data_IF_129326146075
#
_entry.id   IF_129326146075
#
_cell.length_a   1.000
_cell.length_b   1.000
_cell.length_c   1.000
_cell.angle_alpha   90.00
_cell.angle_beta   90.00
_cell.angle_gamma   90.00
#
_symmetry.space_group_name_H-M   'P 1'
#
loop_
_entity.id
_entity.type
_entity.pdbx_description
1 polymer ?
#
# COMPACT_ATOMS: atom_id res chain seq x y z
N UNK A 1 -22.75 -11.67 -7.66
CA UNK A 1 -23.71 -12.14 -6.52
C UNK A 1 -23.04 -10.91 -5.30
N UNK A 2 -23.96 -10.38 -4.46
CA UNK A 2 -23.84 -9.35 -3.53
C UNK A 2 -24.13 -10.35 -2.52
N UNK A 3 -23.12 -10.67 -1.87
CA UNK A 3 -22.61 -11.28 -0.47
C UNK A 3 -23.61 -9.72 0.78
N UNK A 4 -24.56 -10.04 0.46
CA UNK A 4 -25.37 -8.45 1.35
C UNK A 4 -25.66 -8.73 2.67
N UNK A 5 -24.07 -8.38 3.62
CA UNK A 5 -24.39 -8.87 5.24
C UNK A 5 -25.91 -8.59 6.05
N UNK A 6 -26.46 -9.21 6.02
CA UNK A 6 -27.99 -8.88 6.63
C UNK A 6 -27.54 -9.60 7.76
N UNK A 7 -27.40 -9.24 9.10
CA UNK A 7 -26.73 -9.81 10.10
C UNK A 7 -27.86 -8.91 11.01
N UNK A 8 -29.26 -8.99 10.77
CA UNK A 8 -30.33 -8.58 11.46
C UNK A 8 -30.18 -9.55 12.56
N UNK A 9 -29.96 -9.56 13.46
CA UNK A 9 -29.95 -10.05 14.65
C UNK A 9 -31.42 -9.52 15.31
N UNK A 10 -32.24 -10.63 14.56
CA UNK A 10 -34.12 -10.11 14.99
C UNK A 10 -34.21 -10.37 16.16
N UNK A 11 -33.84 -9.11 17.35
CA UNK A 11 -33.97 -9.21 18.51
C UNK A 11 -33.31 -9.95 19.41
N UNK A 12 -32.42 -10.75 18.81
CA UNK A 12 -32.18 -12.16 19.87
C UNK A 12 -30.87 -11.84 20.09
N UNK A 13 -30.20 -12.21 21.66
CA UNK A 13 -28.99 -12.13 22.23
C UNK A 13 -28.22 -13.21 21.71
N UNK A 14 -27.25 -12.60 20.80
CA UNK A 14 -25.81 -13.20 20.69
C UNK A 14 -25.08 -13.69 21.57
N UNK A 15 -24.30 -14.90 22.09
CA UNK A 15 -23.36 -15.14 22.51
C UNK A 15 -21.84 -14.99 21.90
N UNK A 16 -20.84 -15.60 22.45
CA UNK A 16 -19.32 -15.12 21.85
C UNK A 16 -19.79 -16.80 20.69
N UNK A 17 -20.12 -17.84 21.10
CA UNK A 17 -20.45 -19.37 20.63
C UNK A 17 -21.17 -18.79 18.82
N UNK A 18 -22.49 -17.93 19.61
CA UNK A 18 -23.32 -17.80 18.47
C UNK A 18 -22.78 -17.08 17.16
N UNK A 19 -21.50 -15.98 17.43
CA UNK A 19 -20.83 -15.22 16.78
C UNK A 19 -19.68 -15.85 15.95
N UNK A 20 -18.98 -16.77 17.11
CA UNK A 20 -18.12 -18.02 16.37
C UNK A 20 -18.45 -18.71 15.33
N UNK A 21 -19.65 -19.64 15.41
CA UNK A 21 -20.68 -20.10 14.52
C UNK A 21 -21.07 -19.84 13.66
N UNK A 22 -21.25 -18.22 13.35
CA UNK A 22 -21.73 -17.33 12.65
C UNK A 22 -20.63 -16.98 11.38
N UNK A 23 -19.60 -16.71 12.23
CA UNK A 23 -18.83 -16.12 11.44
C UNK A 23 -17.74 -17.25 10.95
N UNK A 24 -17.60 -18.56 11.36
CA UNK A 24 -17.30 -19.60 10.42
C UNK A 24 -17.87 -19.79 9.30
N UNK A 25 -19.53 -20.43 9.33
CA UNK A 25 -20.45 -20.63 8.36
C UNK A 25 -20.35 -19.26 7.34
N UNK A 26 -20.26 -17.96 7.41
CA UNK A 26 -19.63 -16.82 6.67
C UNK A 26 -18.17 -17.03 6.20
N UNK A 27 -17.47 -17.73 6.57
CA UNK A 27 -15.92 -17.97 6.20
C UNK A 27 -15.13 -16.60 6.46
N UNK A 28 -15.85 -15.94 7.56
CA UNK A 28 -14.97 -14.65 7.70
C UNK A 28 -13.80 -15.14 8.54
N UNK A 29 -13.51 -16.31 9.20
CA UNK A 29 -12.29 -16.88 9.75
C UNK A 29 -12.51 -18.81 9.58
N UNK A 30 -11.12 -18.96 9.97
CA UNK A 30 -10.95 -20.36 9.72
C UNK A 30 -10.39 -20.97 11.62
N UNK A 31 -10.91 -22.49 11.74
CA UNK A 31 -10.19 -22.83 12.70
C UNK A 31 -8.58 -23.40 12.49
N UNK A 32 -7.73 -23.40 13.09
CA UNK A 32 -6.44 -23.71 13.23
C UNK A 32 -6.00 -24.29 14.49
N UNK A 33 -5.49 -25.22 14.21
CA UNK A 33 -5.02 -26.07 15.77
C UNK A 33 -3.67 -25.09 16.28
N UNK A 34 -4.17 -24.49 17.36
CA UNK A 34 -2.82 -23.37 18.04
C UNK A 34 -1.50 -23.89 17.86
N UNK A 35 -0.71 -23.77 17.71
CA UNK A 35 0.96 -23.24 17.30
C UNK A 35 1.35 -22.27 17.51
N UNK A 36 2.35 -21.77 18.47
CA UNK A 36 3.06 -20.53 18.84
C UNK A 36 4.08 -20.36 17.77
N UNK A 37 4.09 -21.17 16.81
CA UNK A 37 5.49 -20.48 15.84
C UNK A 37 4.44 -20.21 15.13
N UNK A 38 3.58 -20.05 14.24
CA UNK A 38 2.48 -19.54 13.71
C UNK A 38 1.64 -18.19 14.56
N UNK A 39 1.03 -18.89 15.72
CA UNK A 39 -0.38 -17.67 16.16
C UNK A 39 0.43 -16.79 16.75
N UNK A 40 1.77 -16.85 17.25
CA UNK A 40 2.15 -16.60 18.68
C UNK A 40 2.26 -16.87 19.90
N UNK A 41 2.66 -16.34 21.05
CA UNK A 41 2.27 -16.71 22.21
C UNK A 41 1.09 -16.14 23.17
N UNK A 42 -0.13 -16.72 23.63
CA UNK A 42 -0.97 -16.68 23.83
C UNK A 42 -0.80 -16.90 25.14
N UNK A 43 -1.61 -16.60 25.61
CA UNK A 43 -1.53 -16.98 27.31
C UNK A 43 -2.93 -17.73 27.91
N UNK A 44 -2.72 -18.81 28.65
CA UNK A 44 -4.38 -19.48 28.83
C UNK A 44 -4.29 -20.95 27.60
N UNK A 45 -3.62 -20.50 26.18
CA UNK A 45 -3.84 -22.01 25.61
C UNK A 45 -2.25 -23.19 25.44
N UNK A 46 -2.60 -24.39 25.08
CA UNK A 46 -1.66 -25.15 25.15
C UNK A 46 -1.64 -25.48 23.34
N UNK A 47 -0.79 -25.78 23.46
CA UNK A 47 -0.48 -26.05 21.75
C UNK A 47 -0.53 -27.84 21.19
N UNK A 48 -1.38 -27.95 20.42
CA UNK A 48 -1.15 -28.79 19.40
C UNK A 48 -2.94 -29.64 20.28
N UNK A 49 -3.32 -28.76 21.10
CA UNK A 49 -4.48 -28.90 21.95
C UNK A 49 -5.88 -27.98 21.47
N UNK A 50 -5.41 -26.33 21.69
CA UNK A 50 -6.63 -25.41 21.38
C UNK A 50 -6.75 -25.14 20.18
N UNK A 51 -7.84 -25.21 19.88
CA UNK A 51 -8.47 -24.21 18.21
C UNK A 51 -8.37 -22.93 18.51
N UNK A 52 -7.81 -22.33 17.80
CA UNK A 52 -7.47 -20.48 17.11
C UNK A 52 -8.32 -19.88 16.32
N UNK A 53 -9.28 -19.14 16.15
CA UNK A 53 -9.59 -18.74 15.19
C UNK A 53 -8.64 -17.75 14.33
N UNK A 54 -8.69 -17.75 12.94
CA UNK A 54 -7.48 -17.32 12.41
C UNK A 54 -8.55 -16.49 11.48
N UNK A 55 -8.04 -15.28 10.79
CA UNK A 55 -8.34 -14.40 9.46
C UNK A 55 -7.86 -15.36 8.50
N UNK A 56 -8.76 -15.95 7.56
CA UNK A 56 -8.74 -15.88 6.06
C UNK A 56 -8.01 -15.14 5.22
N UNK A 57 -6.95 -15.64 4.46
CA UNK A 57 -6.37 -14.91 3.64
C UNK A 57 -7.61 -14.59 2.66
N UNK A 58 -7.57 -12.65 2.14
CA UNK A 58 -8.61 -12.59 1.59
C UNK A 58 -7.56 -12.11 -0.34
N UNK A 59 -7.88 -13.57 -1.18
CA UNK A 59 -6.50 -13.00 -2.47
C UNK A 59 -7.58 -12.60 -3.39
N UNK A 60 -8.89 -12.09 -3.29
CA UNK A 60 -9.38 -11.31 -4.00
C UNK A 60 -9.07 -9.64 -3.68
N UNK A 61 -9.04 -9.38 -2.28
CA UNK A 61 -9.26 -8.26 -1.61
C UNK A 61 -6.92 -7.66 -2.02
N UNK A 62 -6.52 -8.67 -1.67
CA UNK A 62 -4.65 -8.80 -1.49
C UNK A 62 -5.01 -8.35 -3.45
N UNK A 63 -5.32 -8.83 -4.37
CA UNK A 63 -5.04 -8.61 -6.07
C UNK A 63 -5.68 -7.18 -6.02
N UNK A 64 -7.07 -6.76 -5.70
CA UNK A 64 -7.61 -5.32 -5.63
C UNK A 64 -6.64 -4.23 -5.25
N UNK A 65 -6.29 -4.57 -4.23
CA UNK A 65 -5.18 -3.71 -3.48
C UNK A 65 -3.69 -3.64 -4.55
N UNK A 66 -3.18 -4.24 -4.84
CA UNK A 66 -1.90 -4.98 -5.92
C UNK A 66 -2.52 -3.91 -7.41
N UNK A 67 -3.83 -4.31 -7.79
CA UNK A 67 -3.84 -3.35 -8.93
C UNK A 67 -4.01 -1.79 -8.27
N UNK A 68 -4.75 -1.33 -7.82
CA UNK A 68 -5.13 -0.35 -7.05
C UNK A 68 -3.49 0.32 -6.94
N UNK A 69 -3.07 -0.36 -6.42
CA UNK A 69 -1.28 0.29 -6.20
C UNK A 69 -0.55 0.44 -7.12
N UNK A 70 -0.60 -0.46 -7.94
CA UNK A 70 0.15 -0.21 -9.51
C UNK A 70 -0.23 0.88 -10.18
N UNK A 71 -1.57 1.06 -10.54
CA UNK A 71 -2.53 1.89 -11.01
C UNK A 71 -2.40 3.32 -10.56
N UNK A 72 -2.30 3.86 -9.02
CA UNK A 72 -1.62 4.60 -8.48
C UNK A 72 -0.26 5.41 -8.44
N UNK A 73 0.15 4.27 -8.44
CA UNK A 73 1.96 4.79 -8.71
C UNK A 73 2.02 5.05 -10.06
N UNK A 74 1.68 4.33 -11.62
CA UNK A 74 1.57 4.77 -12.81
C UNK A 74 1.07 6.35 -13.04
N UNK A 75 0.16 6.46 -11.84
CA UNK A 75 -0.31 7.97 -11.90
C UNK A 75 0.46 8.83 -11.49
N UNK A 76 0.76 8.30 -10.49
CA UNK A 76 2.18 9.66 -9.60
C UNK A 76 3.08 10.00 -10.65
N UNK A 77 3.92 8.91 -11.46
CA UNK A 77 5.01 9.06 -11.75
C UNK A 77 4.23 9.92 -13.64
N UNK A 78 3.27 9.84 -14.15
CA UNK A 78 2.46 10.47 -14.73
C UNK A 78 2.47 11.73 -14.23
N UNK A 79 1.91 11.92 -13.60
CA UNK A 79 1.76 13.25 -12.90
C UNK A 79 3.20 14.25 -12.77
N UNK A 80 4.50 13.44 -11.93
CA UNK A 80 5.40 13.89 -12.04
C UNK A 80 5.72 14.41 -13.06
N UNK A 81 6.19 13.26 -14.31
CA UNK A 81 6.83 14.24 -15.75
C UNK A 81 5.85 15.14 -16.23
N UNK A 82 4.69 15.15 -15.81
CA UNK A 82 3.96 16.38 -16.69
C UNK A 82 3.84 17.63 -15.64
N UNK A 83 4.01 17.66 -13.99
CA UNK A 83 4.85 18.67 -13.39
C UNK A 83 6.52 19.44 -14.15
N UNK A 84 6.81 18.39 -14.14
CA UNK A 84 8.36 18.98 -14.50
C UNK A 84 8.03 19.22 -16.31
N UNK A 85 7.84 18.72 -17.38
CA UNK A 85 7.35 19.37 -18.84
C UNK A 85 6.44 20.75 -18.63
N UNK A 86 5.57 20.89 -17.79
CA UNK A 86 4.82 22.27 -17.57
C UNK A 86 5.67 23.46 -16.93
N UNK A 87 6.95 22.62 -15.74
CA UNK A 87 7.73 23.66 -15.17
C UNK A 87 8.57 24.38 -16.49
N UNK A 88 9.21 23.36 -17.03
CA UNK A 88 10.02 23.96 -18.86
C UNK A 88 9.06 24.62 -19.60
N UNK A 89 7.98 24.92 -20.09
CA UNK A 89 6.93 25.46 -20.57
C UNK A 89 6.61 27.16 -20.00
N UNK A 90 6.55 27.11 -19.00
CA UNK A 90 6.33 28.19 -17.93
C UNK A 90 7.48 28.85 -17.77
N UNK A 91 8.78 28.50 -18.45
CA UNK A 91 10.08 29.13 -17.92
C UNK A 91 11.07 29.35 -16.57
N UNK A 92 9.88 28.18 -15.78
CA UNK A 92 10.75 27.87 -14.20
C UNK A 92 11.80 26.74 -14.42
N UNK A 93 12.42 26.59 -15.54
CA UNK A 93 13.13 25.59 -15.90
C UNK A 93 14.02 25.90 -17.06
N UNK A 94 15.49 26.80 -16.96
CA UNK A 94 16.19 27.41 -17.85
C UNK A 94 17.31 26.32 -17.87
N UNK A 95 16.98 25.31 -19.29
CA UNK A 95 17.46 24.56 -19.63
C UNK A 95 17.66 24.23 -21.29
N UNK A 96 18.12 23.51 -21.84
CA UNK A 96 17.70 23.13 -23.09
C UNK A 96 17.07 21.65 -23.77
N UNK A 97 16.02 21.58 -24.19
CA UNK A 97 14.64 21.27 -24.35
C UNK A 97 15.31 19.61 -24.45
N UNK A 98 16.12 19.45 -24.66
CA UNK A 98 17.01 17.90 -25.01
C UNK A 98 16.68 17.45 -23.83
N UNK A 99 17.81 18.04 -22.47
CA UNK A 99 17.84 18.01 -21.41
C UNK A 99 16.63 17.32 -20.44
N UNK A 100 15.53 18.43 -20.76
CA UNK A 100 14.30 18.24 -20.11
C UNK A 100 13.74 17.31 -20.22
N UNK A 101 13.49 17.06 -21.92
CA UNK A 101 12.78 15.77 -22.20
C UNK A 101 13.64 14.55 -21.66
N UNK A 102 14.97 14.20 -21.78
CA UNK A 102 15.61 13.44 -21.25
C UNK A 102 15.05 13.09 -20.11
N UNK A 103 15.11 14.14 -18.58
CA UNK A 103 14.51 13.65 -17.32
C UNK A 103 12.97 13.30 -17.56
N UNK A 104 12.15 13.85 -18.29
CA UNK A 104 10.54 13.51 -18.51
C UNK A 104 10.74 12.01 -18.48
N UNK A 105 11.10 11.39 -20.13
CA UNK A 105 11.62 10.27 -20.29
C UNK A 105 12.44 9.44 -19.04
N UNK A 106 13.11 9.70 -18.46
CA UNK A 106 13.52 8.93 -17.33
C UNK A 106 12.52 8.61 -16.03
N UNK A 107 11.81 9.24 -15.66
CA UNK A 107 10.94 9.85 -15.00
C UNK A 107 9.68 8.53 -15.40
N UNK A 108 9.42 8.81 -17.11
CA UNK A 108 8.48 7.79 -17.53
C UNK A 108 9.03 6.38 -17.20
N UNK A 109 10.06 6.03 -17.95
CA UNK A 109 10.45 4.68 -17.96
C UNK A 109 10.37 4.18 -16.18
N UNK A 110 10.34 4.51 -15.59
CA UNK A 110 10.40 4.30 -13.85
C UNK A 110 8.72 3.26 -13.93
N UNK A 111 8.23 3.41 -15.05
CA UNK A 111 7.16 2.65 -15.16
C UNK A 111 7.51 1.32 -15.27
N UNK A 112 7.94 1.03 -16.22
CA UNK A 112 8.66 -0.07 -16.59
C UNK A 112 9.96 -0.79 -15.92
N UNK A 113 10.49 0.11 -14.43
CA UNK A 113 11.16 -0.55 -13.68
C UNK A 113 10.56 -1.05 -12.56
N UNK A 114 9.26 -0.08 -12.48
CA UNK A 114 8.35 -0.54 -10.93
C UNK A 114 7.76 -1.90 -11.26
N UNK A 115 7.41 -1.68 -12.91
CA UNK A 115 6.84 -3.53 -12.97
C UNK A 115 7.84 -4.43 -13.08
N UNK A 116 9.03 -4.22 -13.40
CA UNK A 116 10.19 -5.27 -13.54
C UNK A 116 10.63 -5.18 -12.08
N UNK A 117 10.38 -4.93 -10.96
CA UNK A 117 10.87 -5.11 -10.06
C UNK A 117 11.08 -6.38 -8.77
N UNK A 118 11.81 -7.14 -8.86
CA UNK A 118 11.83 -7.84 -7.75
C UNK A 118 11.14 -7.72 -7.01
N UNK A 119 11.07 -6.98 -5.79
CA UNK A 119 10.39 -6.27 -4.73
C UNK A 119 9.85 -4.89 -4.77
N UNK A 120 8.82 -4.62 -5.14
CA UNK A 120 8.53 -3.03 -4.91
C UNK A 120 8.45 -2.85 -3.58
N UNK A 121 8.99 -2.08 -3.24
CA UNK A 121 9.36 -1.27 -2.07
C UNK A 121 7.99 -1.33 -1.41
N UNK A 122 7.38 -1.98 -0.21
CA UNK A 122 6.53 -1.85 0.77
C UNK A 122 5.61 -0.27 0.88
N UNK A 123 6.16 0.67 1.02
CA UNK A 123 6.26 1.71 0.95
C UNK A 123 5.77 2.42 -0.48
N UNK A 124 6.73 2.10 -1.52
CA UNK A 124 6.16 2.15 -3.16
C UNK A 124 6.94 3.36 -3.42
N UNK A 125 8.51 3.29 -2.92
CA UNK A 125 9.68 4.37 -2.99
C UNK A 125 9.83 5.00 -1.85
N UNK A 126 10.64 4.79 -0.39
CA UNK A 126 11.20 5.52 0.41
C UNK A 126 11.73 7.17 0.09
N UNK A 127 11.32 7.78 0.36
CA UNK A 127 10.89 8.87 -0.46
C UNK A 127 12.41 9.86 -0.01
N UNK A 128 13.08 9.09 0.63
CA UNK A 128 14.76 9.68 1.17
C UNK A 128 15.29 10.31 0.67
N UNK A 129 15.57 10.06 -1.07
CA UNK A 129 16.20 11.02 -1.95
C UNK A 129 15.33 12.00 -1.90
N UNK A 130 14.11 12.23 -2.48
CA UNK A 130 13.11 13.35 -2.31
C UNK A 130 13.33 14.55 -0.91
N UNK A 131 12.95 14.01 -0.03
CA UNK A 131 13.42 14.20 1.46
C UNK A 131 14.77 14.84 2.10
N UNK A 132 15.09 14.71 1.58
CA UNK A 132 16.44 14.72 1.88
C UNK A 132 17.13 16.03 0.50
N UNK A 133 16.29 16.12 0.05
CA UNK A 133 16.64 17.20 -0.84
C UNK A 133 15.55 18.25 -0.59
N UNK A 134 14.31 18.07 -0.37
CA UNK A 134 13.69 18.94 0.54
C UNK A 134 14.61 19.61 1.39
N UNK A 135 14.70 18.89 2.15
CA UNK A 135 15.58 19.73 3.39
C UNK A 135 16.82 20.14 3.48
N UNK A 136 17.90 19.83 2.29
CA UNK A 136 18.47 20.23 1.61
C UNK A 136 18.11 21.97 1.04
N UNK A 137 16.93 21.96 0.13
CA UNK A 137 16.57 23.38 -0.71
C UNK A 137 16.19 24.09 1.10
N UNK A 138 15.74 23.85 1.87
CA UNK A 138 15.15 24.40 2.97
C UNK A 138 16.16 25.28 3.31
N UNK A 139 17.21 24.31 3.73
CA UNK A 139 18.63 24.93 4.47
C UNK A 139 19.24 25.92 3.62
N UNK A 140 19.23 25.57 1.95
CA UNK A 140 19.97 26.72 1.28
C UNK A 140 19.02 27.85 1.35
N UNK A 141 17.76 27.89 1.41
CA UNK A 141 16.20 28.87 1.42
C UNK A 141 17.03 29.87 2.66
N UNK A 142 17.12 29.11 4.39
CA UNK A 142 17.40 29.74 5.07
C UNK A 142 18.66 30.10 5.23
N UNK A 143 19.76 30.13 4.51
CA UNK A 143 21.24 30.19 4.03
C UNK A 143 20.82 31.83 3.01
N UNK A 144 20.09 32.50 2.67
CA UNK A 144 19.98 33.30 1.99
C UNK A 144 20.31 33.16 0.69
N UNK A 145 20.76 31.85 0.12
CA UNK A 145 20.94 31.44 -1.23
C UNK A 145 19.87 32.14 -2.32
N UNK A 146 19.86 32.64 -3.17
CA UNK A 146 19.61 33.72 -4.26
C UNK A 146 18.68 32.65 -4.95
N UNK A 147 17.39 32.17 -4.95
CA UNK A 147 16.68 31.67 -6.13
C UNK A 147 16.86 32.06 -7.59
#
# INVERSE_FOLDING_TARGET
MKTCFRAAADGVSMDGDDIQKLGERLGLFGRETYQPVLHGYICGHEAGEDTVYVMKKTPATDSFLAEVQASSRNEGINYAASRLAAAYNHGFIDKPLAEVSDVVRMILDAKDELANATIPPADGLSGEYAEKSLAEFAAQIRKGAAL
#
